data_IF_913324923771
#
_entry.id   IF_913324923771
#
_cell.length_a   1.000
_cell.length_b   1.000
_cell.length_c   1.000
_cell.angle_alpha   90.00
_cell.angle_beta   90.00
_cell.angle_gamma   90.00
#
_symmetry.space_group_name_H-M   'P 1'
#
loop_
_entity.id
_entity.type
_entity.pdbx_description
1 polymer ?
#
# COMPACT_ATOMS: atom_id res chain seq x y z
N UNK A 1 16.31 20.06 4.54
CA UNK A 1 15.07 19.38 5.44
C UNK A 1 15.29 18.54 4.41
N UNK A 2 15.25 16.92 4.77
CA UNK A 2 14.98 15.72 3.88
C UNK A 2 13.65 15.21 4.45
N UNK A 3 12.68 14.57 3.19
CA UNK A 3 11.65 14.01 3.36
C UNK A 3 11.44 12.93 2.70
N UNK A 4 11.56 11.96 3.37
CA UNK A 4 11.53 10.54 2.44
C UNK A 4 10.20 9.97 2.27
N UNK A 5 9.68 9.43 1.33
CA UNK A 5 8.26 8.76 0.70
C UNK A 5 7.92 7.39 0.44
N UNK A 6 7.66 6.57 1.39
CA UNK A 6 7.85 5.19 1.46
C UNK A 6 6.16 4.91 1.19
N UNK A 7 6.26 3.43 1.87
CA UNK A 7 5.36 2.43 1.67
C UNK A 7 4.94 1.25 1.19
N UNK A 8 4.19 0.38 1.50
CA UNK A 8 3.48 -0.51 0.85
C UNK A 8 2.34 -0.77 -0.40
N UNK A 9 1.88 0.92 -0.26
CA UNK A 9 1.03 1.21 -1.34
C UNK A 9 2.24 2.30 -1.98
N UNK A 10 2.67 1.60 -2.87
CA UNK A 10 3.30 2.25 -4.02
C UNK A 10 2.49 2.74 -4.81
N UNK A 11 1.41 2.71 -5.69
CA UNK A 11 0.55 3.48 -6.11
C UNK A 11 0.51 4.85 -5.54
N UNK A 12 -0.30 4.89 -4.10
CA UNK A 12 -0.87 6.24 -3.24
C UNK A 12 0.94 6.97 -3.30
N UNK A 13 1.89 6.35 -2.61
CA UNK A 13 2.38 7.11 -2.57
C UNK A 13 3.85 7.51 -3.63
N UNK A 14 3.85 7.26 -4.56
CA UNK A 14 3.98 7.60 -6.26
C UNK A 14 3.39 8.48 -6.69
N UNK A 15 1.93 8.36 -6.42
CA UNK A 15 0.87 9.65 -6.38
C UNK A 15 2.00 10.73 -5.38
N UNK A 16 1.60 10.55 -4.49
CA UNK A 16 2.13 11.91 -3.47
C UNK A 16 3.16 12.70 -4.16
N UNK A 17 4.34 11.38 -4.45
CA UNK A 17 5.76 12.00 -4.47
C UNK A 17 5.33 13.06 -6.24
N UNK A 18 4.86 12.39 -6.78
CA UNK A 18 4.19 13.47 -8.31
C UNK A 18 3.52 14.51 -8.14
N UNK A 19 2.49 14.38 -7.13
CA UNK A 19 1.73 15.97 -6.47
C UNK A 19 2.88 16.85 -5.86
N UNK A 20 3.22 16.45 -4.79
CA UNK A 20 4.74 17.41 -4.40
C UNK A 20 5.48 18.38 -4.94
N UNK A 21 5.50 17.23 -6.13
CA UNK A 21 6.52 17.76 -7.42
C UNK A 21 5.77 18.98 -8.22
N UNK A 22 4.75 18.77 -8.69
CA UNK A 22 3.70 19.63 -8.88
C UNK A 22 3.89 20.91 -7.94
N UNK A 23 3.17 20.91 -6.74
CA UNK A 23 3.18 21.89 -5.91
C UNK A 23 4.07 22.73 -5.38
N UNK A 24 5.53 21.78 -5.40
CA UNK A 24 7.38 22.94 -5.70
C UNK A 24 7.10 23.95 -7.01
N UNK A 25 6.24 22.99 -8.11
CA UNK A 25 6.10 24.25 -9.42
C UNK A 25 5.68 25.22 -9.00
N UNK A 26 4.03 25.22 -8.53
CA UNK A 26 3.09 25.97 -8.78
C UNK A 26 3.42 27.10 -7.41
N UNK A 27 4.61 26.97 -6.80
CA UNK A 27 4.81 27.51 -5.95
C UNK A 27 6.40 28.32 -6.35
N UNK A 28 6.74 27.91 -7.83
CA UNK A 28 7.83 29.04 -8.10
C UNK A 28 8.81 28.37 -7.52
N UNK A 29 9.18 27.42 -7.13
CA UNK A 29 10.77 26.95 -6.74
C UNK A 29 11.28 25.94 -7.82
N UNK A 30 12.68 25.75 -7.87
CA UNK A 30 13.54 25.22 -9.00
C UNK A 30 13.47 24.09 -8.93
N UNK A 31 13.31 22.83 -9.67
CA UNK A 31 13.10 21.65 -9.19
C UNK A 31 14.17 21.07 -9.67
N UNK A 32 15.01 20.51 -9.27
CA UNK A 32 16.25 19.46 -9.44
C UNK A 32 15.89 18.09 -9.58
N UNK A 33 15.70 17.39 -10.40
CA UNK A 33 15.96 15.79 -10.29
C UNK A 33 17.31 15.18 -10.39
N UNK A 34 17.61 14.64 -9.39
CA UNK A 34 18.83 14.25 -9.13
C UNK A 34 18.64 12.29 -9.29
N UNK A 35 19.67 11.71 -9.78
CA UNK A 35 19.82 10.14 -9.53
C UNK A 35 20.35 10.40 -8.17
N UNK A 36 20.34 9.02 -7.31
CA UNK A 36 20.71 8.76 -6.09
C UNK A 36 22.38 8.71 -5.94
N UNK A 37 22.90 8.07 -7.25
CA UNK A 37 24.23 8.33 -7.40
C UNK A 37 25.27 9.06 -6.87
N UNK A 38 24.22 10.55 -7.46
CA UNK A 38 24.57 11.85 -7.85
C UNK A 38 24.58 13.06 -6.49
N UNK A 39 24.12 12.32 -5.52
CA UNK A 39 23.61 13.09 -4.31
C UNK A 39 24.85 13.98 -3.59
N UNK A 40 26.07 13.55 -3.71
CA UNK A 40 27.18 14.09 -3.28
C UNK A 40 27.31 15.31 -4.00
N UNK A 41 26.85 16.01 -5.17
CA UNK A 41 27.00 17.19 -5.72
C UNK A 41 26.00 18.18 -5.82
N UNK A 42 25.23 18.32 -4.40
CA UNK A 42 23.76 19.09 -4.01
C UNK A 42 24.60 20.26 -4.08
N UNK A 43 25.26 20.26 -2.95
CA UNK A 43 25.67 21.43 -2.52
C UNK A 43 26.68 21.85 -3.33
N UNK A 44 27.38 21.05 -4.52
CA UNK A 44 28.14 22.13 -5.75
C UNK A 44 27.09 22.91 -6.43
N UNK A 45 25.75 22.11 -6.60
CA UNK A 45 24.72 22.55 -7.58
C UNK A 45 23.77 23.85 -7.06
N UNK A 46 23.52 23.87 -5.68
CA UNK A 46 23.79 24.94 -4.78
C UNK A 46 23.95 25.91 -5.11
N UNK A 47 25.65 25.71 -4.82
CA UNK A 47 26.80 26.65 -5.30
C UNK A 47 26.96 27.58 -6.81
N UNK A 48 26.59 26.52 -7.76
CA UNK A 48 26.62 27.29 -8.95
C UNK A 48 25.72 27.92 -9.80
N UNK A 49 24.67 27.79 -9.17
CA UNK A 49 23.74 28.82 -9.89
C UNK A 49 22.57 29.84 -8.65
N UNK A 50 23.68 30.73 -8.06
CA UNK A 50 22.49 31.57 -7.03
C UNK A 50 21.63 32.22 -8.11
N UNK A 51 19.92 31.96 -8.58
CA UNK A 51 19.20 32.39 -9.45
C UNK A 51 19.37 33.53 -8.94
N UNK A 52 19.04 34.61 -10.00
CA UNK A 52 19.01 35.94 -9.76
C UNK A 52 18.10 36.91 -9.27
N UNK A 53 17.39 35.83 -9.16
CA UNK A 53 15.53 35.90 -8.68
C UNK A 53 15.68 34.69 -7.45
N UNK A 54 15.03 34.84 -6.14
CA UNK A 54 15.02 34.29 -5.29
C UNK A 54 14.47 33.12 -4.66
N UNK A 55 14.73 32.17 -6.02
CA UNK A 55 13.83 31.40 -6.05
C UNK A 55 14.56 29.71 -5.02
N UNK A 56 14.18 29.27 -3.93
CA UNK A 56 14.09 27.93 -3.33
C UNK A 56 14.01 27.16 -4.01
N UNK A 57 15.26 26.11 -4.18
CA UNK A 57 15.59 24.96 -4.54
C UNK A 57 14.76 24.05 -3.88
N UNK A 58 14.40 22.59 -4.86
CA UNK A 58 14.23 21.47 -4.33
C UNK A 58 14.71 20.45 -5.29
N UNK A 59 15.35 19.48 -4.19
CA UNK A 59 15.76 18.13 -4.79
C UNK A 59 14.71 17.08 -4.69
N UNK A 60 15.23 16.01 -5.91
CA UNK A 60 13.80 15.13 -6.01
C UNK A 60 14.75 14.19 -6.43
N UNK A 61 14.73 13.24 -5.81
CA UNK A 61 15.48 11.58 -5.51
C UNK A 61 14.78 10.52 -5.75
N UNK A 62 15.30 9.28 -6.35
CA UNK A 62 15.07 8.19 -6.16
C UNK A 62 15.28 6.90 -5.70
N UNK A 63 15.56 5.99 -4.56
CA UNK A 63 16.04 4.83 -4.20
C UNK A 63 17.47 5.48 -3.96
N UNK A 64 17.60 6.60 -3.11
CA UNK A 64 18.32 6.79 -2.29
C UNK A 64 18.85 5.85 -1.20
N UNK A 65 17.98 5.27 -0.53
CA UNK A 65 18.00 3.95 0.58
C UNK A 65 18.86 2.92 0.08
N UNK A 66 19.63 2.64 -1.30
CA UNK A 66 20.18 1.73 -2.07
C UNK A 66 21.81 2.05 -1.70
N UNK A 67 22.17 3.43 -1.67
CA UNK A 67 23.00 4.05 -1.49
C UNK A 67 24.21 3.79 -0.46
N UNK A 68 22.58 4.04 0.60
CA UNK A 68 23.15 3.86 2.18
C UNK A 68 23.79 2.66 2.70
N UNK A 69 24.97 2.37 2.83
CA UNK A 69 25.96 1.61 3.00
C UNK A 69 26.70 1.52 4.68
N UNK A 70 26.55 0.77 5.67
CA UNK A 70 26.97 0.62 6.89
C UNK A 70 28.56 1.18 7.23
N UNK A 71 29.59 1.10 6.36
CA UNK A 71 30.93 0.74 5.86
C UNK A 71 30.91 2.63 5.34
N UNK A 72 30.20 3.05 4.64
CA UNK A 72 30.22 4.37 4.22
C UNK A 72 29.31 5.56 4.93
N UNK A 73 30.04 5.69 5.95
CA UNK A 73 29.61 7.00 6.59
C UNK A 73 29.77 8.23 6.34
N UNK A 74 30.05 8.27 5.36
CA UNK A 74 30.25 9.76 4.68
C UNK A 74 28.91 10.58 3.99
N UNK A 75 28.36 9.53 3.60
CA UNK A 75 26.84 10.18 3.08
C UNK A 75 25.83 9.93 4.05
N UNK A 76 25.93 9.54 4.74
CA UNK A 76 24.80 9.72 6.02
C UNK A 76 25.53 11.12 6.32
N UNK A 77 26.80 11.14 6.91
CA UNK A 77 27.06 12.82 7.30
C UNK A 77 26.71 14.41 6.36
N UNK A 78 26.56 13.92 5.13
CA UNK A 78 26.04 14.78 4.10
C UNK A 78 24.85 15.08 4.32
N UNK A 79 24.15 13.87 4.08
CA UNK A 79 22.32 14.42 4.15
C UNK A 79 22.09 14.60 5.82
N UNK A 80 23.30 14.10 7.01
CA UNK A 80 22.52 15.07 8.15
C UNK A 80 22.80 16.31 7.83
N UNK A 81 23.73 17.00 7.18
CA UNK A 81 23.84 18.41 7.02
C UNK A 81 22.73 18.77 6.03
N UNK A 82 22.10 18.17 4.92
CA UNK A 82 21.07 19.07 3.86
C UNK A 82 19.48 18.37 5.14
N UNK A 83 19.84 17.65 6.26
CA UNK A 83 18.71 17.64 7.00
C UNK A 83 18.29 19.29 7.63
N UNK A 84 19.50 19.64 8.18
CA UNK A 84 19.73 20.77 9.07
C UNK A 84 19.27 22.13 8.47
N UNK A 85 19.71 22.14 7.06
CA UNK A 85 19.68 23.24 6.51
C UNK A 85 18.16 23.48 6.04
N UNK A 86 17.71 24.95 6.32
CA UNK A 86 16.58 25.58 6.12
C UNK A 86 16.17 26.21 4.48
N UNK A 87 17.37 26.13 3.85
CA UNK A 87 17.21 26.95 1.97
C UNK A 87 17.56 25.73 1.19
N UNK A 88 17.55 24.57 1.39
CA UNK A 88 17.68 23.00 0.53
C UNK A 88 16.29 22.19 1.54
N UNK A 89 15.83 21.77 0.63
CA UNK A 89 14.67 20.83 0.94
C UNK A 89 15.25 19.87 -0.18
N UNK A 90 15.04 18.27 -0.03
CA UNK A 90 15.23 16.79 -0.15
C UNK A 90 13.96 16.10 -0.72
N UNK A 91 13.67 15.60 -1.04
CA UNK A 91 12.41 14.88 -1.36
C UNK A 91 12.95 13.64 -1.75
N UNK A 92 12.95 12.58 -1.19
CA UNK A 92 13.13 11.02 -1.94
C UNK A 92 11.61 10.58 -1.56
N UNK A 93 11.96 9.31 -2.78
CA UNK A 93 10.98 7.95 -2.97
C UNK A 93 11.36 6.89 -3.14
N UNK A 94 11.05 5.80 -2.12
CA UNK A 94 11.06 4.77 -2.01
C UNK A 94 9.91 3.99 -2.06
N UNK A 95 10.58 2.81 -2.62
CA UNK A 95 9.59 1.37 -2.65
C UNK A 95 9.86 0.11 -1.72
N UNK A 96 9.72 1.14 -0.48
CA UNK A 96 10.11 -0.11 0.50
C UNK A 96 9.09 0.67 1.85
N UNK A 97 8.99 -0.06 2.96
CA UNK A 97 8.16 -0.45 4.17
C UNK A 97 8.97 1.12 5.00
N UNK A 98 8.67 1.37 5.76
CA UNK A 98 9.14 2.73 6.73
C UNK A 98 10.33 1.62 7.62
N UNK A 99 10.09 0.50 8.11
CA UNK A 99 10.55 -0.20 8.96
C UNK A 99 12.33 -0.53 7.79
N UNK A 100 12.13 -0.64 7.21
CA UNK A 100 13.43 -1.22 5.74
C UNK A 100 14.16 -0.01 5.84
N UNK A 101 13.70 1.09 5.70
CA UNK A 101 14.38 2.29 5.82
C UNK A 101 15.85 2.30 6.46
N UNK A 102 16.83 2.43 5.72
CA UNK A 102 18.21 2.85 6.89
C UNK A 102 17.94 4.30 6.91
N UNK A 103 17.53 5.43 6.48
CA UNK A 103 17.35 6.68 6.59
C UNK A 103 16.12 7.34 7.44
N UNK A 104 15.51 6.47 7.66
CA UNK A 104 14.39 6.33 8.94
C UNK A 104 14.36 7.79 9.98
N UNK A 105 15.63 7.59 10.57
CA UNK A 105 16.23 8.82 11.39
C UNK A 105 17.01 10.03 11.26
N UNK A 106 17.00 10.15 9.77
CA UNK A 106 17.72 11.46 9.65
C UNK A 106 16.66 12.22 8.60
N UNK A 107 15.61 11.46 8.08
CA UNK A 107 14.65 11.91 7.34
C UNK A 107 13.30 12.46 8.02
N UNK A 108 12.39 12.88 7.75
CA UNK A 108 10.14 12.93 8.07
C UNK A 108 10.37 11.79 7.20
N UNK A 109 9.97 10.51 8.30
CA UNK A 109 9.27 9.86 6.98
C UNK A 109 7.51 10.15 6.75
N UNK A 110 7.48 9.90 5.44
CA UNK A 110 5.83 9.82 5.06
C UNK A 110 5.47 8.27 4.49
N UNK A 111 4.96 7.99 5.71
CA UNK A 111 4.70 6.31 4.98
C UNK A 111 2.83 6.02 4.46
N UNK A 112 2.82 5.35 3.42
CA UNK A 112 1.58 5.17 2.67
C UNK A 112 1.38 3.25 2.94
N UNK A 113 0.74 3.41 4.22
CA UNK A 113 0.78 1.92 4.75
C UNK A 113 -0.26 1.26 3.35
N UNK A 114 -0.49 -0.03 3.23
CA UNK A 114 -1.10 -0.11 2.32
C UNK A 114 -3.04 -0.07 3.13
N UNK A 115 -3.44 -0.02 2.60
CA UNK A 115 -4.99 0.03 3.16
C UNK A 115 -5.58 -1.70 3.63
N UNK A 116 -5.50 -1.23 5.08
CA UNK A 116 -5.27 -2.94 5.82
C UNK A 116 -6.86 -3.26 5.57
N UNK A 117 -7.58 -2.42 4.95
CA UNK A 117 -9.19 -2.79 4.95
C UNK A 117 -9.61 -4.15 4.10
N UNK A 118 -8.82 -4.38 3.01
CA UNK A 118 -8.74 -6.14 2.53
C UNK A 118 -8.79 -7.04 3.32
N UNK A 119 -7.77 -6.97 4.59
CA UNK A 119 -7.78 -8.29 5.62
C UNK A 119 -8.55 -7.82 6.38
N UNK A 120 -9.35 -6.82 6.31
CA UNK A 120 -10.18 -6.68 7.82
C UNK A 120 -11.52 -6.85 6.98
N UNK A 121 -11.44 -6.53 5.61
CA UNK A 121 -12.76 -7.40 5.21
C UNK A 121 -12.90 -8.82 5.50
N UNK A 122 -11.59 -9.53 4.81
CA UNK A 122 -11.40 -11.18 4.48
C UNK A 122 -12.03 -11.74 6.22
N UNK A 123 -11.80 -11.39 7.17
CA UNK A 123 -11.69 -11.54 8.46
C UNK A 123 -12.93 -11.14 9.14
N UNK A 124 -13.72 -10.69 8.55
CA UNK A 124 -15.24 -10.34 8.52
C UNK A 124 -16.26 -11.15 8.34
N UNK A 125 -15.51 -11.93 7.46
CA UNK A 125 -16.61 -13.49 6.34
C UNK A 125 -16.61 -14.03 7.39
N UNK A 126 -17.52 -13.88 8.06
CA UNK A 126 -18.27 -15.30 9.03
C UNK A 126 -19.49 -14.96 9.33
N UNK A 127 -20.52 -15.95 9.60
CA UNK A 127 -22.35 -15.91 10.04
C UNK A 127 -22.03 -14.82 11.03
N UNK A 128 -22.65 -14.20 11.54
CA UNK A 128 -22.93 -13.40 12.15
C UNK A 128 -22.66 -11.94 12.35
N UNK A 129 -21.83 -11.21 10.82
CA UNK A 129 -21.23 -10.33 11.14
C UNK A 129 -20.86 -9.53 9.73
N UNK A 130 -22.50 -9.72 8.99
CA UNK A 130 -22.75 -9.12 8.01
C UNK A 130 -22.23 -7.53 8.07
N UNK A 131 -23.07 -6.70 9.12
CA UNK A 131 -22.34 -5.18 9.54
C UNK A 131 -21.40 -4.73 8.63
N UNK A 132 -20.23 -5.48 9.44
CA UNK A 132 -19.28 -5.46 9.54
C UNK A 132 -18.52 -5.63 8.04
N UNK A 133 -18.91 -6.61 7.71
CA UNK A 133 -18.90 -6.73 6.02
C UNK A 133 -18.69 -6.20 5.12
N UNK A 134 -20.15 -5.18 5.02
CA UNK A 134 -21.04 -4.68 3.94
C UNK A 134 -19.97 -2.95 4.18
N UNK A 135 -20.09 -2.62 5.55
CA UNK A 135 -18.99 -1.39 5.56
C UNK A 135 -17.27 -1.67 5.48
N UNK A 136 -17.04 -2.57 5.46
CA UNK A 136 -15.14 -2.69 4.82
C UNK A 136 -15.54 -3.11 2.98
N UNK A 137 -16.96 -3.80 2.69
CA UNK A 137 -17.09 -3.69 1.29
C UNK A 137 -16.57 -2.05 0.59
N UNK A 138 -17.86 -1.49 1.36
CA UNK A 138 -18.28 0.16 0.98
C UNK A 138 -16.91 0.70 0.91
N UNK A 139 -16.19 0.55 1.90
CA UNK A 139 -15.20 2.05 2.01
C UNK A 139 -13.82 0.87 0.82
N UNK A 140 -13.73 -0.17 0.84
CA UNK A 140 -12.87 -0.65 -0.25
C UNK A 140 -13.30 -0.36 -1.61
N UNK A 141 -14.61 -0.53 -2.03
CA UNK A 141 -15.20 -0.21 -3.62
C UNK A 141 -14.57 1.06 -3.85
N UNK A 142 -14.47 2.22 -2.84
CA UNK A 142 -14.31 3.54 -3.07
C UNK A 142 -12.63 3.95 -4.13
N UNK A 143 -11.57 2.75 -3.60
CA UNK A 143 -10.05 2.70 -3.79
C UNK A 143 -9.29 1.99 -4.18
N UNK A 144 -10.39 0.76 -4.12
CA UNK A 144 -9.87 -0.65 -4.93
C UNK A 144 -10.83 -1.52 -6.17
N UNK A 145 -10.16 -1.74 -6.90
CA UNK A 145 -10.69 -2.35 -7.87
C UNK A 145 -11.64 -3.52 -7.69
N UNK A 146 -13.10 -3.92 -7.61
CA UNK A 146 -13.94 -4.77 -7.23
C UNK A 146 -13.96 -5.92 -7.64
N UNK A 147 -13.14 -6.22 -8.48
CA UNK A 147 -12.24 -7.57 -9.37
C UNK A 147 -11.74 -8.33 -8.08
N UNK A 148 -10.73 -7.01 -7.38
CA UNK A 148 -9.40 -7.27 -6.96
C UNK A 148 -9.96 -7.97 -5.72
N UNK A 149 -10.75 -7.13 -5.29
CA UNK A 149 -11.92 -7.70 -3.86
C UNK A 149 -12.10 -9.04 -4.02
N UNK A 150 -13.34 -9.46 -5.21
CA UNK A 150 -13.35 -10.46 -5.58
C UNK A 150 -12.88 -11.64 -5.50
N UNK A 151 -11.33 -11.49 -6.30
CA UNK A 151 -10.48 -12.78 -6.39
C UNK A 151 -9.86 -12.79 -4.76
N UNK A 152 -9.92 -12.09 -4.53
CA UNK A 152 -9.15 -11.71 -3.05
C UNK A 152 -10.14 -13.09 -1.87
N UNK A 153 -11.51 -12.67 -2.14
CA UNK A 153 -12.24 -13.04 -1.35
C UNK A 153 -12.61 -15.18 -1.93
N UNK A 154 -12.56 -15.29 -2.90
CA UNK A 154 -12.22 -16.85 -3.53
C UNK A 154 -11.61 -17.16 -2.91
N UNK A 155 -9.95 -16.39 -2.81
CA UNK A 155 -8.62 -17.28 -2.32
C UNK A 155 -8.96 -17.61 -0.94
N UNK A 156 -10.05 -16.62 -0.33
CA UNK A 156 -9.73 -16.46 1.02
C UNK A 156 -10.78 -18.11 1.42
N UNK A 157 -11.90 -17.75 1.18
CA UNK A 157 -12.83 -19.06 1.45
C UNK A 157 -11.99 -20.27 0.62
N UNK A 158 -11.86 -20.62 -0.70
CA UNK A 158 -11.06 -21.78 -0.35
C UNK A 158 -10.48 -22.13 0.39
N UNK A 159 -8.95 -21.35 0.79
CA UNK A 159 -8.30 -21.30 1.95
C UNK A 159 -9.23 -21.29 3.03
N UNK A 160 -9.96 -21.42 3.59
CA UNK A 160 -11.06 -21.95 5.08
C UNK A 160 -11.55 -22.98 4.91
N UNK A 161 -12.03 -23.00 3.43
CA UNK A 161 -12.67 -24.66 3.21
C UNK A 161 -11.74 -25.63 3.27
N UNK A 162 -10.14 -25.48 3.05
CA UNK A 162 -9.23 -26.34 3.48
C UNK A 162 -8.60 -26.58 4.62
N UNK A 163 -9.00 -25.41 5.56
CA UNK A 163 -8.39 -25.72 6.66
C UNK A 163 -9.86 -26.43 7.84
N UNK A 164 -10.87 -26.03 7.37
CA UNK A 164 -11.86 -26.72 7.65
C UNK A 164 -12.09 -28.00 7.40
N UNK A 165 -12.10 -28.73 6.08
CA UNK A 165 -11.31 -30.02 5.99
C UNK A 165 -10.26 -30.64 6.54
N UNK A 166 -9.30 -29.80 7.63
CA UNK A 166 -8.49 -30.49 8.43
C UNK A 166 -6.80 -30.34 7.71
N UNK A 167 -6.70 -29.79 6.70
CA UNK A 167 -5.61 -29.70 5.57
C UNK A 167 -4.92 -28.01 5.78
N UNK A 168 -3.78 -27.51 5.80
CA UNK A 168 -3.41 -26.41 5.94
C UNK A 168 -3.12 -26.08 4.23
N UNK A 169 -3.36 -24.88 4.07
CA UNK A 169 -2.85 -23.90 2.52
C UNK A 169 -1.23 -24.26 2.11
N UNK A 170 -0.91 -24.58 0.82
CA UNK A 170 0.26 -24.68 1.00
C UNK A 170 1.58 -23.04 1.41
N UNK A 171 2.25 -22.80 1.51
CA UNK A 171 3.48 -21.75 1.92
C UNK A 171 2.60 -20.73 2.68
N UNK A 172 1.36 -20.96 3.71
CA UNK A 172 1.16 -19.99 4.66
C UNK A 172 1.79 -20.40 5.95
N UNK A 173 2.18 -19.16 6.53
CA UNK A 173 2.48 -18.94 7.91
C UNK A 173 1.66 -19.03 9.12
N UNK A 174 2.39 -19.44 10.16
CA UNK A 174 1.37 -20.03 11.18
C UNK A 174 0.39 -19.32 12.04
N UNK A 175 0.63 -17.62 11.93
CA UNK A 175 -0.47 -16.82 12.68
C UNK A 175 -1.21 -16.47 11.45
N UNK A 176 -1.14 -16.97 9.83
CA UNK A 176 -2.13 -17.25 8.96
C UNK A 176 -2.87 -18.52 9.15
N UNK A 177 -2.34 -19.43 9.22
CA UNK A 177 -3.25 -20.36 10.09
C UNK A 177 -3.71 -20.63 11.11
N UNK A 178 -3.16 -20.24 12.28
CA UNK A 178 -4.01 -19.44 13.49
C UNK A 178 -5.58 -19.18 13.22
N UNK A 179 -5.49 -18.05 12.41
CA UNK A 179 -6.10 -17.13 12.09
C UNK A 179 -7.59 -17.48 11.50
N UNK A 180 -7.15 -17.99 10.22
CA UNK A 180 -8.13 -19.23 9.43
C UNK A 180 -8.65 -20.36 10.16
N UNK A 181 -7.80 -20.60 11.22
CA UNK A 181 -8.57 -21.74 11.95
C UNK A 181 -9.51 -21.27 13.03
N UNK A 182 -9.15 -20.17 13.82
CA UNK A 182 -10.58 -19.62 14.59
C UNK A 182 -11.23 -19.24 13.85
N UNK A 183 -11.78 -18.42 12.61
CA UNK A 183 -12.56 -18.00 12.05
C UNK A 183 -13.45 -19.13 11.38
N UNK A 184 -13.33 -20.26 11.01
CA UNK A 184 -13.23 -21.61 9.85
C UNK A 184 -14.12 -22.20 11.51
N UNK A 185 -14.06 -21.76 12.60
CA UNK A 185 -15.04 -22.47 13.56
C UNK A 185 -16.39 -21.59 13.29
N UNK A 186 -16.37 -20.43 13.03
CA UNK A 186 -17.72 -19.89 13.10
C UNK A 186 -19.12 -19.93 11.70
N UNK A 187 -17.93 -20.88 10.61
CA UNK A 187 -18.72 -22.04 10.01
C UNK A 187 -19.41 -23.09 10.21
N UNK A 188 -20.93 -23.65 9.95
CA UNK A 188 -21.07 -24.94 8.99
C UNK A 188 -20.60 -25.16 7.88
N UNK A 189 -19.93 -26.69 7.90
CA UNK A 189 -19.47 -26.68 7.03
C UNK A 189 -19.97 -26.68 5.19
N UNK A 190 -21.20 -27.24 5.40
CA UNK A 190 -22.49 -26.97 4.17
C UNK A 190 -22.51 -25.12 4.23
N UNK A 191 -23.02 -24.59 4.69
CA UNK A 191 -22.69 -23.21 4.13
C UNK A 191 -21.30 -22.28 3.85
N UNK A 192 -20.29 -22.87 4.63
CA UNK A 192 -19.24 -22.42 3.81
C UNK A 192 -19.00 -22.80 2.42
N UNK A 193 -19.61 -23.99 2.03
CA UNK A 193 -19.57 -24.89 0.53
C UNK A 193 -20.30 -23.85 0.10
N UNK A 194 -21.81 -23.85 0.32
CA UNK A 194 -22.64 -23.05 -0.59
C UNK A 194 -22.25 -21.47 -0.19
N UNK A 195 -21.57 -21.30 0.59
CA UNK A 195 -20.86 -19.33 0.17
C UNK A 195 -20.07 -19.85 -1.12
N UNK A 196 -18.81 -20.92 -1.16
CA UNK A 196 -18.31 -20.64 -1.91
C UNK A 196 -18.67 -21.29 -3.71
N UNK A 197 -19.83 -21.78 -3.64
CA UNK A 197 -20.54 -22.47 -4.55
C UNK A 197 -21.37 -20.83 -5.18
N UNK A 198 -21.94 -20.11 -3.98
CA UNK A 198 -22.36 -18.46 -4.75
C UNK A 198 -21.61 -17.67 -5.08
N UNK A 199 -20.02 -17.65 -4.53
CA UNK A 199 -18.91 -17.03 -5.31
C UNK A 199 -18.63 -17.39 -6.67
N UNK A 200 -19.02 -18.79 -6.92
CA UNK A 200 -18.96 -19.01 -8.52
C UNK A 200 -19.78 -18.84 -9.61
N UNK A 201 -21.24 -18.75 -8.69
CA UNK A 201 -22.08 -18.36 -9.62
C UNK A 201 -21.76 -17.03 -10.28
N UNK A 202 -21.94 -16.08 -8.81
CA UNK A 202 -21.16 -14.69 -9.30
C UNK A 202 -20.03 -14.57 -10.66
N UNK A 203 -18.97 -15.50 -10.09
CA UNK A 203 -18.13 -15.10 -11.28
C UNK A 203 -18.21 -16.10 -12.87
N UNK A 204 -19.14 -16.84 -12.57
CA UNK A 204 -19.87 -17.47 -14.11
C UNK A 204 -20.41 -15.85 -14.55
N UNK A 205 -21.65 -15.24 -14.00
CA UNK A 205 -22.33 -14.57 -14.23
C UNK A 205 -21.79 -13.12 -14.14
N UNK A 206 -20.48 -12.79 -14.25
CA UNK A 206 -19.69 -11.53 -14.58
C UNK A 206 -18.88 -12.06 -16.08
N UNK A 207 -18.55 -13.12 -16.07
CA UNK A 207 -17.51 -13.43 -17.15
C UNK A 207 -19.01 -13.63 -18.53
N UNK A 208 -20.39 -14.15 -18.56
CA UNK A 208 -21.38 -14.39 -18.95
C UNK A 208 -21.86 -13.36 -19.65
N UNK A 209 -21.72 -12.00 -19.07
CA UNK A 209 -22.64 -10.61 -18.81
C UNK A 209 -23.97 -11.11 -18.85
N UNK A 210 -24.55 -11.99 -18.10
CA UNK A 210 -25.73 -12.66 -17.74
C UNK A 210 -25.93 -12.19 -16.04
N UNK A 211 -24.98 -11.28 -15.48
CA UNK A 211 -25.29 -10.57 -14.22
C UNK A 211 -26.18 -9.36 -14.03
N UNK A 212 -27.25 -9.34 -13.80
CA UNK A 212 -27.43 -7.71 -13.88
C UNK A 212 -26.73 -6.53 -13.17
N UNK A 213 -26.18 -7.00 -11.84
CA UNK A 213 -25.73 -6.40 -10.63
C UNK A 213 -24.24 -6.16 -11.03
N UNK A 214 -23.40 -4.94 -10.16
CA UNK A 214 -22.15 -5.02 -9.35
C UNK A 214 -21.63 -5.88 -9.16
N UNK A 215 -20.65 -6.03 -9.34
CA UNK A 215 -19.54 -7.35 -8.29
C UNK A 215 -19.95 -7.13 -6.74
N UNK A 216 -19.77 -5.82 -6.30
CA UNK A 216 -20.03 -4.86 -5.15
C UNK A 216 -21.60 -5.47 -5.12
N UNK A 217 -22.31 -4.99 -5.62
CA UNK A 217 -23.86 -5.52 -5.67
C UNK A 217 -24.17 -6.68 -5.16
N UNK A 218 -23.68 -7.68 -5.81
CA UNK A 218 -23.38 -9.12 -5.60
C UNK A 218 -22.98 -9.30 -4.57
N UNK A 219 -21.97 -8.93 -3.58
CA UNK A 219 -20.93 -9.65 -2.74
C UNK A 219 -22.02 -9.10 -1.41
N UNK A 220 -22.73 -7.46 -1.70
CA UNK A 220 -23.65 -7.43 -0.78
C UNK A 220 -24.82 -8.62 -0.37
N UNK A 221 -25.47 -8.83 -1.76
CA UNK A 221 -26.72 -9.73 -1.70
C UNK A 221 -26.32 -10.92 -0.90
N UNK A 222 -25.03 -11.56 -1.34
CA UNK A 222 -24.39 -12.78 -0.59
C UNK A 222 -24.29 -12.53 0.57
N UNK A 223 -23.69 -11.27 0.94
CA UNK A 223 -23.28 -11.32 2.54
C UNK A 223 -24.88 -11.24 3.52
N UNK A 224 -25.75 -10.69 3.01
CA UNK A 224 -27.16 -10.37 3.65
C UNK A 224 -27.84 -11.78 3.91
N UNK A 225 -27.38 -12.89 2.94
CA UNK A 225 -27.90 -14.28 2.57
C UNK A 225 -26.85 -15.10 4.18
N UNK A 226 -25.58 -15.46 3.83
CA UNK A 226 -24.86 -16.04 4.37
C UNK A 226 -24.02 -15.59 5.75
N UNK A 227 -23.58 -14.24 5.99
CA UNK A 227 -23.29 -13.50 7.27
C UNK A 227 -24.10 -12.46 8.04
#
# INVERSE_FOLDING_TARGET
MLTIICGEDISASRAYYSSLKKHYLSKGYEIRTVGYQDIENIDRWMSESPSLFSQKKVFFSERLNKKINPVNKKILADLQKIQQRTDVELIDWEELSQWELKLKKIGQVKEFKPDQTIFKLLDSVYPGNKVLFISYLDKLSQNLDENFVFIMLIRYIRNLIIIKEGAVPPKMQSWQTYKLKSQALHWKQENLVNFYQALFKIEIGLKTSSNPFSVKESLEILACHFL
#
